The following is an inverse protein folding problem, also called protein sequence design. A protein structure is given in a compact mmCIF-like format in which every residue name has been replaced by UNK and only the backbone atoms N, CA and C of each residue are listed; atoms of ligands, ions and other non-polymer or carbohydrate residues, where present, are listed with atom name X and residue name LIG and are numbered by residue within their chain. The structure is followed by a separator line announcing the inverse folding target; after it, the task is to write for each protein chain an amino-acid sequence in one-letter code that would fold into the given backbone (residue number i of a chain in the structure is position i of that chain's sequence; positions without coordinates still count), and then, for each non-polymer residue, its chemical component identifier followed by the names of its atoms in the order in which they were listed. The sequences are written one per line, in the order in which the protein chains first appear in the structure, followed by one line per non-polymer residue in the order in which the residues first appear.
data_IF_150184833044
#
_entry.id   IF_150184833044
#
_cell.length_a   1.000
_cell.length_b   1.000
_cell.length_c   1.000
_cell.angle_alpha   90.00
_cell.angle_beta   90.00
_cell.angle_gamma   90.00
#
_symmetry.space_group_name_H-M   'P 1'
#
loop_
_entity.id
_entity.type
_entity.pdbx_description
1 polymer ?
#
# COMPACT_ATOMS: atom_id res chain seq x y z
N UNK A 1 -9.42 6.61 3.56
CA UNK A 1 -10.90 7.64 4.06
C UNK A 1 -10.09 9.03 3.48
N UNK A 2 -8.86 9.16 4.12
CA UNK A 2 -7.90 11.00 3.71
C UNK A 2 -8.06 11.36 1.96
N UNK A 3 -7.84 10.18 1.23
CA UNK A 3 -7.91 10.38 -0.48
C UNK A 3 -9.08 10.56 -1.13
N UNK A 4 -10.34 10.47 -0.22
CA UNK A 4 -11.34 10.99 -0.44
C UNK A 4 -11.92 12.48 -0.73
N UNK A 5 -11.54 12.95 0.24
CA UNK A 5 -11.59 14.52 0.48
C UNK A 5 -11.07 15.61 -0.79
N UNK A 6 -10.05 14.79 -1.58
CA UNK A 6 -10.04 15.23 -2.81
C UNK A 6 -11.13 15.25 -3.91
N UNK A 7 -11.58 16.19 -4.59
CA UNK A 7 -13.23 15.48 -5.47
C UNK A 7 -12.28 15.26 -6.77
N UNK A 8 -10.94 15.39 -7.08
CA UNK A 8 -10.41 15.38 -8.43
C UNK A 8 -10.07 13.93 -8.63
N UNK A 9 -9.74 12.96 -7.46
CA UNK A 9 -9.50 11.79 -6.97
C UNK A 9 -10.61 10.54 -7.29
N UNK A 10 -11.23 10.79 -6.04
CA UNK A 10 -13.10 10.56 -5.96
C UNK A 10 -13.33 8.86 -6.82
N UNK A 11 -13.17 9.83 -7.97
CA UNK A 11 -13.72 8.61 -9.53
C UNK A 11 -12.26 8.03 -9.45
N UNK A 12 -11.03 7.84 -8.82
CA UNK A 12 -9.67 7.16 -9.44
C UNK A 12 -9.74 5.84 -7.81
N UNK A 13 -10.05 6.38 -7.12
CA UNK A 13 -9.94 5.83 -5.82
C UNK A 13 -11.00 4.47 -5.61
N UNK A 14 -10.61 3.50 -5.46
CA UNK A 14 -11.75 2.60 -4.50
C UNK A 14 -11.50 2.41 -3.36
N UNK A 15 -12.42 2.71 -2.53
CA UNK A 15 -12.03 2.96 -1.38
C UNK A 15 -12.62 1.32 -0.41
N UNK A 16 -11.33 1.29 0.20
CA UNK A 16 -11.62 0.31 1.60
C UNK A 16 -11.84 0.51 2.69
N UNK A 17 -12.94 0.19 3.99
CA UNK A 17 -12.77 0.37 4.98
C UNK A 17 -12.56 -0.86 5.99
N UNK A 18 -11.37 -0.76 6.79
CA UNK A 18 -10.90 -1.20 7.85
C UNK A 18 -11.74 -1.14 9.56
N UNK A 19 -12.68 -0.06 9.21
CA UNK A 19 -13.22 -0.20 10.66
C UNK A 19 -13.97 -1.22 11.45
N UNK A 20 -13.56 -1.81 12.00
CA UNK A 20 -14.77 -2.83 12.96
C UNK A 20 -15.65 -2.29 13.66
N UNK A 21 -16.39 -1.13 13.84
CA UNK A 21 -17.47 -0.92 14.27
C UNK A 21 -18.46 -0.47 12.80
N UNK A 22 -18.07 -0.20 12.00
CA UNK A 22 -18.38 0.32 11.07
C UNK A 22 -19.46 -0.80 10.27
N UNK A 23 -20.69 -1.32 10.63
CA UNK A 23 -21.52 -2.74 9.74
C UNK A 23 -22.10 -2.41 8.70
N UNK A 24 -21.75 -1.20 7.65
CA UNK A 24 -21.51 -1.27 6.29
C UNK A 24 -20.17 -1.42 5.74
N UNK A 25 -18.80 -2.07 6.42
CA UNK A 25 -17.81 -2.21 5.81
C UNK A 25 -17.64 -3.61 4.98
N UNK A 26 -18.48 -4.27 5.69
CA UNK A 26 -18.38 -5.68 4.83
C UNK A 26 -18.83 -5.19 3.44
N UNK A 27 -19.71 -4.91 3.06
CA UNK A 27 -20.90 -4.79 2.36
C UNK A 27 -19.86 -3.62 1.10
N UNK A 28 -19.09 -2.85 1.30
CA UNK A 28 -18.55 -2.05 0.86
C UNK A 28 -17.07 -2.23 0.59
N UNK A 29 -16.66 -3.26 1.13
CA UNK A 29 -15.24 -4.07 0.82
C UNK A 29 -15.72 -5.24 -0.33
N UNK A 30 -16.69 -5.37 -0.13
CA UNK A 30 -17.27 -6.21 -1.29
C UNK A 30 -17.20 -5.98 -2.70
N UNK A 31 -18.19 -4.82 -2.36
CA UNK A 31 -18.69 -4.09 -3.81
C UNK A 31 -16.92 -3.28 -4.56
N UNK A 32 -15.84 -3.24 -3.95
CA UNK A 32 -14.71 -2.39 -3.94
C UNK A 32 -14.01 -3.77 -4.75
N UNK A 33 -14.19 -4.74 -4.17
CA UNK A 33 -13.37 -5.82 -4.42
C UNK A 33 -13.92 -7.00 -5.82
N UNK A 34 -15.00 -6.28 -6.11
CA UNK A 34 -15.64 -6.65 -7.55
C UNK A 34 -15.28 -5.17 -8.22
N UNK A 35 -15.32 -3.92 -8.01
CA UNK A 35 -15.26 -3.21 -8.94
C UNK A 35 -13.85 -3.95 -9.45
N UNK A 36 -12.66 -3.82 -8.21
CA UNK A 36 -11.33 -3.90 -8.46
C UNK A 36 -11.15 -5.15 -9.33
N UNK A 37 -11.91 -6.43 -9.45
CA UNK A 37 -12.06 -7.85 -9.96
C UNK A 37 -12.10 -7.19 -11.56
N UNK A 38 -13.22 -6.59 -11.58
CA UNK A 38 -13.69 -5.93 -12.79
C UNK A 38 -12.49 -5.01 -13.94
N UNK A 39 -12.11 -4.23 -13.42
CA UNK A 39 -11.07 -3.16 -14.00
C UNK A 39 -10.39 -3.88 -14.49
N UNK A 40 -9.39 -5.20 -13.29
CA UNK A 40 -8.44 -5.77 -13.85
C UNK A 40 -8.75 -7.21 -15.06
N UNK A 41 -9.66 -7.48 -15.38
CA UNK A 41 -10.13 -8.40 -16.25
C UNK A 41 -10.56 -7.19 -17.61
N UNK A 42 -11.13 -6.60 -17.44
CA UNK A 42 -10.94 -5.34 -18.55
C UNK A 42 -9.51 -4.08 -19.05
N UNK A 43 -8.48 -4.96 -18.36
CA UNK A 43 -7.06 -4.81 -19.00
C UNK A 43 -6.71 -3.34 -17.98
N UNK A 44 -7.29 -2.87 -17.37
CA UNK A 44 -7.02 -1.82 -16.40
C UNK A 44 -5.85 -1.94 -15.42
N UNK A 45 -5.22 -0.89 -14.79
CA UNK A 45 -4.42 -1.15 -13.85
C UNK A 45 -4.78 -0.70 -12.37
N UNK A 46 -4.36 -1.17 -11.21
CA UNK A 46 -4.63 -0.82 -9.84
C UNK A 46 -3.46 -0.54 -8.94
N UNK A 47 -3.07 0.43 -8.37
CA UNK A 47 -2.45 0.62 -7.56
C UNK A 47 -2.51 0.23 -6.06
N UNK A 48 -2.00 -0.11 -5.44
CA UNK A 48 -2.51 -1.09 -4.25
C UNK A 48 -1.32 -0.86 -3.00
N UNK A 49 -1.17 0.12 -1.80
CA UNK A 49 -1.56 -0.11 -0.73
C UNK A 49 -1.83 -1.32 -0.01
N UNK A 50 -0.56 -2.38 0.20
CA UNK A 50 -0.86 -3.59 1.02
C UNK A 50 -1.44 -3.27 2.15
N UNK A 51 -0.09 -2.81 3.17
CA UNK A 51 -0.11 -2.30 4.36
C UNK A 51 -1.56 -2.00 5.36
N UNK A 52 -2.72 -0.78 4.68
CA UNK A 52 -3.38 -0.24 4.29
C UNK A 52 -3.14 0.81 5.52
N UNK A 53 -2.17 1.37 6.02
CA UNK A 53 -1.63 2.23 6.88
C UNK A 53 -0.24 2.93 6.15
N UNK A 54 0.22 3.90 6.79
CA UNK A 54 1.38 4.56 6.44
C UNK A 54 2.67 3.80 7.36
N UNK A 55 3.30 3.18 6.73
CA UNK A 55 5.23 2.48 7.22
C UNK A 55 5.37 3.96 8.03
N UNK A 56 5.66 2.50 9.49
CA UNK A 56 6.22 3.35 10.90
C UNK A 56 7.51 2.80 11.40
N UNK A 57 8.36 3.54 11.38
CA UNK A 57 9.98 2.87 11.92
C UNK A 57 9.65 3.18 13.99
N UNK A 58 9.88 1.60 14.15
CA UNK A 58 9.76 1.13 15.74
C UNK A 58 10.55 2.29 16.37
N UNK A 59 11.52 2.48 15.96
CA UNK A 59 12.73 3.40 16.50
C UNK A 59 13.29 4.74 15.76
N UNK A 60 14.11 5.62 16.32
CA UNK A 60 14.43 6.89 15.17
C UNK A 60 15.75 6.42 14.35
N UNK A 61 16.44 5.37 14.46
CA UNK A 61 17.00 4.70 13.75
C UNK A 61 16.71 3.73 12.76
N UNK A 62 15.57 3.01 13.17
CA UNK A 62 15.36 1.79 12.38
C UNK A 62 14.71 2.85 10.97
N UNK A 63 14.57 1.74 9.96
CA UNK A 63 13.93 1.79 8.87
C UNK A 63 12.46 1.51 9.03
N UNK A 64 10.99 3.03 8.15
CA UNK A 64 9.95 2.64 8.80
C UNK A 64 9.93 1.47 7.43
N UNK A 65 8.78 1.21 8.29
CA UNK A 65 8.47 -0.73 7.46
C UNK A 65 6.84 -0.83 7.80
N UNK A 66 6.25 -1.17 6.29
CA UNK A 66 5.00 -1.43 6.65
C UNK A 66 4.39 -2.59 7.83
N UNK A 67 2.99 -2.58 8.19
CA UNK A 67 2.58 -3.51 9.22
C UNK A 67 2.70 -4.70 8.22
N UNK A 68 1.62 -5.85 8.56
CA UNK A 68 1.61 -6.93 8.00
C UNK A 68 0.71 -6.55 6.64
N UNK A 69 1.05 -7.22 5.50
CA UNK A 69 -0.02 -7.22 4.27
C UNK A 69 -1.45 -8.00 4.30
N UNK A 70 -2.10 -7.55 3.84
CA UNK A 70 -3.29 -8.24 3.80
C UNK A 70 -3.33 -8.78 2.64
N UNK A 71 -4.58 -9.46 2.81
CA UNK A 71 -4.36 -10.45 1.97
C UNK A 71 -5.49 -10.50 0.81
N UNK A 72 -5.76 -9.45 0.35
CA UNK A 72 -6.73 -8.37 -0.77
C UNK A 72 -6.14 -8.79 -1.84
N UNK A 73 -4.76 -8.78 -1.68
CA UNK A 73 -3.70 -8.14 -3.36
C UNK A 73 -3.19 -9.74 -4.17
N UNK A 74 -3.24 -10.47 -2.91
CA UNK A 74 -3.05 -12.76 -3.32
C UNK A 74 -4.61 -13.06 -3.81
N UNK A 75 -5.64 -11.91 -3.63
CA UNK A 75 -7.19 -12.48 -3.67
C UNK A 75 -7.50 -12.36 -5.13
N UNK A 76 -7.28 -10.93 -5.33
CA UNK A 76 -7.17 -10.62 -6.39
C UNK A 76 -6.53 -11.01 -7.35
N UNK A 77 -5.14 -11.34 -7.38
CA UNK A 77 -4.17 -11.54 -8.30
C UNK A 77 -4.68 -13.61 -9.07
N UNK A 78 -5.12 -14.12 -7.53
CA UNK A 78 -5.33 -15.16 -8.17
C UNK A 78 -6.79 -14.93 -9.37
N UNK A 79 -8.15 -14.23 -8.85
CA UNK A 79 -9.39 -14.37 -9.28
C UNK A 79 -8.94 -13.56 -10.48
N UNK A 80 -8.12 -12.97 -11.20
CA UNK A 80 -8.14 -11.73 -12.16
C UNK A 80 -6.86 -12.75 -13.00
N UNK A 81 -6.15 -13.08 -12.68
CA UNK A 81 -4.39 -13.50 -13.12
C UNK A 81 -3.92 -12.60 -13.63
N UNK A 82 -3.78 -11.72 -12.65
CA UNK A 82 -2.89 -10.00 -12.98
C UNK A 82 -1.82 -10.23 -12.41
N UNK A 83 -0.76 -9.91 -13.73
CA UNK A 83 0.71 -9.48 -13.22
C UNK A 83 0.68 -8.58 -12.09
N UNK A 84 2.10 -9.14 -11.28
CA UNK A 84 2.40 -7.63 -10.59
C UNK A 84 3.73 -6.84 -10.95
N UNK A 85 3.54 -5.76 -10.53
CA UNK A 85 4.44 -4.76 -10.83
C UNK A 85 4.86 -3.96 -9.49
N UNK A 86 6.16 -4.67 -8.73
CA UNK A 86 6.38 -4.25 -7.41
C UNK A 86 7.13 -2.91 -7.37
N UNK A 87 7.00 -1.93 -6.92
CA UNK A 87 7.02 -0.50 -6.49
C UNK A 87 7.47 -0.31 -4.95
N UNK A 88 8.95 0.11 -5.01
CA UNK A 88 8.78 0.64 -3.61
C UNK A 88 9.55 2.20 -3.69
N UNK A 89 8.88 2.51 -2.46
CA UNK A 89 8.92 4.28 -2.34
C UNK A 89 9.92 4.49 -1.17
N UNK A 90 11.16 4.97 -1.74
CA UNK A 90 12.30 5.39 -1.14
C UNK A 90 11.91 6.85 -0.12
N UNK A 91 12.11 6.93 1.53
CA UNK A 91 11.76 7.75 2.45
C UNK A 91 11.07 7.43 3.87
N UNK A 92 11.78 8.31 4.66
CA UNK A 92 10.69 8.43 5.92
C UNK A 92 9.96 9.38 5.82
N UNK A 93 9.08 9.26 6.56
CA UNK A 93 8.60 10.80 7.44
C UNK A 93 9.30 10.99 8.79
N UNK A 94 8.95 11.89 9.06
CA UNK A 94 9.80 12.95 10.25
C UNK A 94 9.48 12.42 11.49
N UNK A 95 10.93 12.69 12.53
CA UNK A 95 10.74 11.91 13.56
C UNK A 95 9.53 12.15 14.51
N UNK A 96 9.04 13.44 14.10
CA UNK A 96 8.06 13.71 14.72
C UNK A 96 6.22 13.26 14.25
N UNK A 97 6.28 12.40 13.22
CA UNK A 97 5.37 11.69 12.46
C UNK A 97 5.45 10.39 13.43
N UNK A 98 6.25 10.19 13.51
CA UNK A 98 7.07 8.94 13.91
C UNK A 98 6.44 8.31 15.44
N UNK A 99 6.73 9.35 16.51
CA UNK A 99 6.04 10.01 17.70
C UNK A 99 5.02 9.55 17.89
N UNK A 100 4.43 10.77 16.87
CA UNK A 100 3.23 10.62 16.72
C UNK A 100 1.76 10.09 16.11
N UNK A 101 2.49 8.96 15.23
CA UNK A 101 1.68 8.07 14.29
C UNK A 101 1.31 6.51 15.86
N UNK A 102 2.38 6.47 16.78
CA UNK A 102 2.40 5.44 17.51
C UNK A 102 1.86 5.69 19.30
N UNK A 103 1.85 7.05 19.49
CA UNK A 103 1.56 7.78 20.86
C UNK A 103 -0.40 8.03 20.73
N UNK A 104 -0.71 8.67 19.54
CA UNK A 104 -1.87 9.43 19.62
C UNK A 104 -3.06 8.60 19.22
N UNK A 105 -3.87 8.03 20.06
CA UNK A 105 -5.21 7.59 19.50
C UNK A 105 -6.35 8.11 19.31
N UNK A 106 -6.15 10.04 18.96
CA UNK A 106 -6.63 10.83 18.38
C UNK A 106 -6.55 11.08 17.08
N UNK A 107 -7.51 10.93 16.06
CA UNK A 107 -7.66 10.70 14.52
C UNK A 107 -7.04 12.25 13.76
N UNK A 108 -7.55 13.44 14.90
CA UNK A 108 -7.82 14.60 14.22
C UNK A 108 -6.09 14.79 14.41
N UNK A 109 -5.53 14.65 15.72
CA UNK A 109 -3.92 14.66 15.86
C UNK A 109 -2.91 13.92 14.30
N UNK A 110 -3.18 13.09 14.17
CA UNK A 110 -2.86 12.31 13.03
C UNK A 110 -3.44 12.63 11.44
N UNK A 111 -4.49 12.94 11.16
CA UNK A 111 -4.66 13.79 10.05
C UNK A 111 -3.74 15.00 9.86
N UNK A 112 -3.38 16.32 11.23
CA UNK A 112 -2.85 17.10 10.94
C UNK A 112 -1.15 16.79 10.61
N UNK A 113 -0.61 15.56 11.22
CA UNK A 113 0.54 14.98 11.57
C UNK A 113 0.83 14.70 9.70
N UNK A 114 -0.07 14.54 9.18
CA UNK A 114 -0.13 14.04 7.35
C UNK A 114 -0.06 14.96 6.55
N UNK A 115 -0.71 16.22 7.00
CA UNK A 115 -0.80 16.87 6.10
C UNK A 115 0.36 17.88 5.94
N UNK A 116 0.99 17.93 7.95
CA UNK A 116 2.42 18.85 7.60
C UNK A 116 3.82 18.07 7.30
N UNK A 117 3.50 16.51 7.22
CA UNK A 117 4.45 15.79 6.16
C UNK A 117 4.49 15.73 4.68
N UNK A 118 2.92 15.98 4.20
CA UNK A 118 2.89 16.48 2.61
C UNK A 118 3.59 17.75 2.58
N UNK A 119 2.98 18.48 3.24
CA UNK A 119 3.88 19.95 2.88
C UNK A 119 5.14 19.79 2.61
N UNK A 120 5.71 19.24 3.77
CA UNK A 120 7.21 19.12 3.80
C UNK A 120 7.65 18.86 2.81
N UNK A 121 7.06 17.59 2.08
CA UNK A 121 7.46 16.82 0.80
C UNK A 121 6.94 17.32 -0.48
N UNK A 122 6.35 18.41 -0.75
CA UNK A 122 5.95 19.17 -1.74
C UNK A 122 7.13 20.28 -2.74
N UNK A 123 7.43 20.17 -3.75
CA UNK A 123 8.84 20.05 -4.21
C UNK A 123 9.75 19.59 -3.89
N UNK A 124 9.69 18.17 -3.59
CA UNK A 124 10.91 17.49 -3.39
C UNK A 124 11.10 16.24 -4.41
N UNK A 125 12.50 16.13 -4.60
CA UNK A 125 12.26 14.47 -5.16
C UNK A 125 11.86 13.64 -4.41
N UNK A 126 10.92 12.38 -4.91
CA UNK A 126 10.89 11.08 -4.37
C UNK A 126 11.21 10.01 -5.24
N UNK A 127 12.55 8.97 -4.53
CA UNK A 127 13.33 8.13 -5.43
C UNK A 127 11.76 6.75 -4.92
N UNK A 128 11.93 6.49 -6.21
CA UNK A 128 10.76 4.91 -6.62
C UNK A 128 11.80 4.19 -7.38
N UNK A 129 11.78 3.03 -6.40
CA UNK A 129 12.57 1.94 -6.91
C UNK A 129 10.98 0.57 -7.57
N UNK A 130 11.44 0.63 -9.05
CA UNK A 130 10.75 -0.33 -9.71
C UNK A 130 11.41 -1.44 -10.06
N UNK A 131 10.27 -3.11 -9.71
CA UNK A 131 10.76 -3.98 -9.71
C UNK A 131 10.83 -4.88 -10.82
N UNK A 132 11.17 -5.46 -11.76
CA UNK A 132 10.55 -6.80 -12.57
C UNK A 132 8.76 -7.11 -12.59
N UNK A 133 8.44 -6.80 -13.92
CA UNK A 133 6.83 -7.41 -13.56
C UNK A 133 6.72 -9.24 -13.09
N UNK A 134 6.34 -9.23 -12.32
CA UNK A 134 6.07 -10.88 -12.27
C UNK A 134 4.62 -11.21 -12.89
N UNK A 135 4.49 -12.18 -13.72
CA UNK A 135 3.86 -12.22 -14.26
C UNK A 135 2.70 -13.87 -13.79
N UNK A 136 1.64 -13.76 -13.93
CA UNK A 136 0.92 -14.86 -12.90
C UNK A 136 0.93 -16.05 -12.98
N UNK A 137 2.16 -16.57 -14.47
CA UNK A 137 2.76 -18.36 -14.15
C UNK A 137 3.52 -18.22 -13.60
N UNK A 138 4.79 -17.24 -12.89
CA UNK A 138 5.65 -17.37 -12.24
C UNK A 138 4.55 -17.30 -11.03
N UNK A 139 3.72 -16.54 -10.48
CA UNK A 139 2.78 -16.74 -9.47
C UNK A 139 1.85 -17.96 -8.39
N UNK A 140 1.15 -18.31 -9.70
CA UNK A 140 0.52 -19.59 -9.90
C UNK A 140 0.19 -20.51 -9.34
N UNK A 141 1.67 -20.73 -8.84
CA UNK A 141 1.87 -22.34 -7.67
C UNK A 141 2.09 -21.77 -6.30
N UNK A 142 2.07 -20.26 -5.91
CA UNK A 142 1.45 -20.27 -4.70
C UNK A 142 0.21 -19.86 -4.34
N UNK A 143 -0.10 -21.15 -3.78
CA UNK A 143 -1.62 -21.08 -3.29
C UNK A 143 -1.89 -20.64 -2.27
N UNK A 144 -1.01 -20.30 -1.12
CA UNK A 144 -1.34 -20.05 -0.34
C UNK A 144 -1.10 -18.53 -0.43
N UNK A 145 -2.27 -17.57 0.06
CA UNK A 145 -2.53 -16.38 -0.18
C UNK A 145 -1.63 -15.59 0.89
N UNK A 146 -1.32 -16.11 2.20
CA UNK A 146 -0.34 -15.67 2.87
C UNK A 146 1.11 -15.73 2.63
N UNK A 147 1.55 -16.65 1.98
CA UNK A 147 2.62 -17.09 1.66
C UNK A 147 2.85 -15.86 0.15
N UNK A 148 1.78 -16.10 -0.50
CA UNK A 148 2.05 -15.12 -1.75
C UNK A 148 2.26 -13.53 -1.41
N UNK A 149 1.00 -13.28 -0.20
CA UNK A 149 1.48 -12.01 0.08
C UNK A 149 3.18 -11.29 1.10
N UNK A 150 3.20 -12.20 1.52
CA UNK A 150 4.69 -12.74 2.18
C UNK A 150 5.77 -12.59 1.37
N UNK A 151 6.12 -12.81 -0.26
CA UNK A 151 6.65 -12.85 -1.04
C UNK A 151 6.67 -11.75 -1.80
N UNK A 152 5.11 -10.96 -2.11
CA UNK A 152 5.36 -9.48 -2.91
C UNK A 152 5.68 -9.09 -2.07
N UNK A 153 5.67 -9.12 -0.79
CA UNK A 153 6.27 -7.74 0.22
C UNK A 153 7.69 -8.00 0.20
N UNK A 154 8.57 -8.96 0.55
CA UNK A 154 9.84 -8.98 0.84
C UNK A 154 10.60 -9.02 -0.39
N UNK A 155 9.88 -9.07 -2.27
CA UNK A 155 10.43 -8.98 -3.40
C UNK A 155 10.61 -7.52 -3.26
N UNK A 156 9.05 -6.39 -2.92
CA UNK A 156 9.18 -5.10 -3.16
C UNK A 156 10.06 -4.19 -2.27
N UNK A 157 10.47 -4.69 -1.11
CA UNK A 157 11.58 -4.46 0.06
C UNK A 157 12.88 -4.71 -0.23
N UNK A 158 12.99 -5.62 -1.82
CA UNK A 158 14.59 -5.78 -1.64
C UNK A 158 14.90 -5.12 -2.73
N UNK A 159 14.06 -4.34 -3.43
CA UNK A 159 14.51 -3.22 -4.58
C UNK A 159 15.36 -1.96 -3.68
N UNK A 160 14.93 -1.81 -2.60
CA UNK A 160 15.85 -0.38 -2.25
C UNK A 160 17.08 -0.91 -1.91
N UNK A 161 17.53 -2.21 -1.81
CA UNK A 161 18.72 -2.90 -1.91
C UNK A 161 19.91 -3.21 -3.12
N UNK A 162 18.74 -3.19 -4.63
CA UNK A 162 19.21 -3.48 -6.22
C UNK A 162 20.47 -2.71 -6.27
N UNK A 163 20.44 -1.27 -5.97
CA UNK A 163 21.30 -0.23 -7.04
C UNK A 163 22.55 -0.51 -6.24
N UNK A 164 23.16 -1.25 -5.25
CA UNK A 164 24.32 -1.66 -4.88
C UNK A 164 25.04 -2.68 -6.24
N UNK A 165 23.99 -2.68 -7.09
CA UNK A 165 24.48 -4.08 -8.14
C UNK A 165 25.19 -3.54 -9.60
N UNK A 166 23.89 -2.44 -9.84
CA UNK A 166 23.83 -2.12 -11.20
C UNK A 166 24.77 -0.53 -10.93
N UNK A 167 26.29 -1.03 -11.32
CA UNK A 167 26.98 0.47 -12.34
C UNK A 167 27.62 0.34 -13.11
#
# INVERSE_FOLDING_TARGET
ETLQFLPQLKKFILPVDFSPKNKNSKRLNLETAQLAKNHLKDNGALIIFPAGGVSTAQTLRSDATDEEWKLFPAKLIHSTKASVLPIFFDGKNGILFHLFASKFKNQTLKYSTYIHETKKKIGKEITIYTGKTLRYNELSHMKDRKYLTNYLKETTYKLKNTDLYEK
#
